data_IF_824651734007
#
_entry.id   IF_824651734007
#
_cell.length_a   1.000
_cell.length_b   1.000
_cell.length_c   1.000
_cell.angle_alpha   90.00
_cell.angle_beta   90.00
_cell.angle_gamma   90.00
#
_symmetry.space_group_name_H-M   'P 1'
#
loop_
_entity.id
_entity.type
_entity.pdbx_description
1 polymer ?
#
# COMPACT_ATOMS: atom_id res chain seq x y z
N UNK A 1 41.67 20.22 -40.56
CA UNK A 1 40.26 20.84 -40.50
C UNK A 1 39.50 20.04 -39.58
N UNK A 2 39.99 20.66 -38.32
CA UNK A 2 39.84 19.00 -36.54
C UNK A 2 39.41 19.91 -35.57
N UNK A 3 39.05 21.21 -35.64
CA UNK A 3 38.69 21.38 -34.42
C UNK A 3 36.93 20.99 -34.70
N UNK A 4 36.40 21.42 -35.53
CA UNK A 4 34.95 21.25 -35.57
C UNK A 4 34.42 19.61 -35.49
N UNK A 5 35.38 19.00 -35.56
CA UNK A 5 35.33 17.79 -35.49
C UNK A 5 35.18 16.94 -34.20
N UNK A 6 36.08 17.64 -33.58
CA UNK A 6 36.39 17.17 -32.49
C UNK A 6 35.02 17.34 -31.37
N UNK A 7 34.76 19.19 -31.60
CA UNK A 7 33.59 19.81 -31.03
C UNK A 7 32.35 18.95 -31.18
N UNK A 8 31.98 18.52 -32.48
CA UNK A 8 30.90 17.18 -32.90
C UNK A 8 30.97 16.09 -32.04
N UNK A 9 32.47 15.88 -32.28
CA UNK A 9 32.02 14.44 -31.38
C UNK A 9 31.87 14.68 -29.86
N UNK A 10 32.66 15.69 -28.91
CA UNK A 10 32.45 15.92 -27.44
C UNK A 10 30.68 16.27 -27.33
N UNK A 11 30.11 16.75 -28.16
CA UNK A 11 28.59 16.96 -28.00
C UNK A 11 27.87 15.48 -27.90
N UNK A 12 27.86 14.70 -29.43
CA UNK A 12 27.83 13.24 -29.35
C UNK A 12 27.49 12.52 -28.10
N UNK A 13 28.93 12.17 -27.52
CA UNK A 13 29.71 11.77 -26.18
C UNK A 13 28.27 12.44 -24.93
N UNK A 14 28.58 13.61 -24.84
CA UNK A 14 27.70 14.25 -24.03
C UNK A 14 26.15 14.00 -24.06
N UNK A 15 25.83 14.27 -24.95
CA UNK A 15 24.25 13.55 -25.26
C UNK A 15 23.67 12.05 -24.92
N UNK A 16 25.34 11.46 -25.64
CA UNK A 16 24.83 9.76 -25.27
C UNK A 16 25.20 9.65 -24.13
N UNK A 17 25.80 10.23 -22.83
CA UNK A 17 25.59 9.98 -21.44
C UNK A 17 24.25 10.52 -20.92
N UNK A 18 23.75 11.61 -21.28
CA UNK A 18 22.85 12.24 -21.22
C UNK A 18 21.45 11.82 -21.27
N UNK A 19 21.41 10.86 -22.21
CA UNK A 19 20.36 9.84 -22.59
C UNK A 19 20.68 8.26 -22.16
N UNK A 20 22.08 8.00 -21.96
CA UNK A 20 22.43 6.60 -21.08
C UNK A 20 21.52 6.92 -19.70
N UNK A 21 21.93 8.27 -19.21
CA UNK A 21 21.71 8.60 -17.41
C UNK A 21 19.87 8.53 -17.25
N UNK A 22 19.54 9.05 -18.54
CA UNK A 22 17.70 9.30 -18.37
C UNK A 22 17.25 8.17 -18.47
N UNK A 23 17.38 7.75 -19.51
CA UNK A 23 17.15 6.12 -19.67
C UNK A 23 17.23 5.25 -18.34
N UNK A 24 18.60 5.55 -17.81
CA UNK A 24 18.73 4.68 -15.95
C UNK A 24 17.71 4.94 -15.45
N UNK A 25 17.66 6.36 -15.44
CA UNK A 25 16.82 7.34 -14.19
C UNK A 25 15.21 6.80 -14.42
N UNK A 26 15.03 6.58 -15.96
CA UNK A 26 13.63 6.16 -16.22
C UNK A 26 13.44 4.26 -15.62
N UNK A 27 14.46 3.42 -15.83
CA UNK A 27 14.45 2.31 -15.52
C UNK A 27 14.15 2.29 -14.28
N UNK A 28 15.46 2.82 -13.65
CA UNK A 28 15.28 3.03 -11.57
C UNK A 28 13.96 3.32 -11.06
N UNK A 29 13.09 4.34 -12.13
CA UNK A 29 11.78 5.15 -11.42
C UNK A 29 10.80 3.87 -11.58
N UNK A 30 10.82 3.24 -12.85
CA UNK A 30 9.73 2.36 -12.71
C UNK A 30 9.88 1.29 -12.48
N UNK A 31 11.43 0.58 -12.04
CA UNK A 31 11.28 -1.03 -10.93
C UNK A 31 10.69 -0.06 -10.24
N UNK A 32 11.32 1.16 -9.07
CA UNK A 32 10.46 1.40 -8.06
C UNK A 32 9.48 1.02 -7.83
N UNK A 33 8.57 2.15 -8.81
CA UNK A 33 7.16 1.98 -8.95
C UNK A 33 6.40 0.24 -8.98
N UNK A 34 7.23 -0.50 -10.03
CA UNK A 34 6.73 -1.76 -9.70
C UNK A 34 6.79 -2.83 -8.52
N UNK A 35 7.91 -2.47 -8.18
CA UNK A 35 8.32 -2.94 -6.39
C UNK A 35 7.10 -2.17 -5.34
N UNK A 36 6.39 -0.98 -5.39
CA UNK A 36 5.79 -0.62 -4.43
C UNK A 36 4.74 -1.27 -5.41
N UNK A 37 4.09 -1.54 -6.68
CA UNK A 37 2.79 -1.78 -6.62
C UNK A 37 2.63 -3.67 -6.16
N UNK A 38 3.86 -4.41 -6.33
CA UNK A 38 3.56 -5.64 -5.97
C UNK A 38 3.39 -5.71 -4.50
N UNK A 39 4.47 -4.88 -3.88
CA UNK A 39 4.43 -5.19 -2.53
C UNK A 39 3.16 -4.38 -1.75
N UNK A 40 2.45 -3.58 -2.41
CA UNK A 40 0.90 -3.04 -2.05
C UNK A 40 -0.17 -4.10 -2.52
N UNK A 41 0.06 -5.17 -3.30
CA UNK A 41 -0.78 -5.87 -3.88
C UNK A 41 -0.37 -7.24 -3.21
N UNK A 42 0.63 -7.46 -2.45
CA UNK A 42 1.09 -8.76 -1.92
C UNK A 42 0.16 -8.37 -0.03
N UNK A 43 0.19 -6.90 0.56
CA UNK A 43 -0.46 -6.70 1.32
C UNK A 43 -2.07 -6.78 1.63
N UNK A 44 -2.53 -6.31 0.20
CA UNK A 44 -4.20 -6.03 -0.05
C UNK A 44 -4.36 -7.72 0.26
N UNK A 45 -3.50 -8.94 -0.18
CA UNK A 45 -4.10 -10.61 -0.15
C UNK A 45 -3.55 -10.92 1.13
N UNK A 46 -2.83 -10.49 1.86
CA UNK A 46 -3.06 -10.41 3.32
C UNK A 46 -4.19 -10.39 3.83
N UNK A 47 -4.59 -9.36 3.55
CA UNK A 47 -5.64 -8.30 3.78
C UNK A 47 -6.80 -9.63 3.89
N UNK A 48 -7.11 -9.59 2.63
CA UNK A 48 -7.95 -10.58 1.80
C UNK A 48 -8.29 -12.28 2.85
N UNK A 49 -6.88 -12.24 3.00
CA UNK A 49 -7.02 -13.57 3.65
C UNK A 49 -7.54 -13.96 5.11
N UNK A 50 -7.08 -12.70 5.42
CA UNK A 50 -7.32 -12.55 6.83
C UNK A 50 -8.56 -12.42 7.33
N UNK A 51 -9.45 -11.30 6.46
CA UNK A 51 -11.06 -11.48 6.40
C UNK A 51 -11.76 -12.39 5.64
N UNK A 52 -11.54 -13.23 4.90
CA UNK A 52 -11.55 -14.51 4.55
C UNK A 52 -11.87 -15.45 6.19
N UNK A 53 -10.85 -15.42 6.82
CA UNK A 53 -11.02 -16.48 7.86
C UNK A 53 -11.52 -15.80 8.96
N UNK A 54 -11.46 -14.61 9.07
CA UNK A 54 -12.55 -14.02 9.99
C UNK A 54 -14.19 -14.13 9.75
N UNK A 55 -14.28 -14.11 8.69
CA UNK A 55 -15.93 -14.97 8.13
C UNK A 55 -16.13 -15.92 8.75
N UNK A 56 -15.02 -16.84 8.71
CA UNK A 56 -15.20 -18.43 8.90
C UNK A 56 -15.41 -18.28 10.33
N UNK A 57 -14.48 -17.72 11.42
CA UNK A 57 -14.57 -17.85 12.36
C UNK A 57 -16.02 -17.00 13.15
N UNK A 58 -16.27 -16.07 12.15
CA UNK A 58 -18.03 -15.17 12.92
C UNK A 58 -19.13 -16.82 12.23
N UNK A 59 -19.13 -17.45 11.09
CA UNK A 59 -19.78 -18.23 11.30
C UNK A 59 -19.31 -19.23 12.48
N UNK A 60 -18.65 -19.84 12.99
CA UNK A 60 -18.28 -20.92 13.82
C UNK A 60 -19.12 -20.25 15.40
N UNK A 61 -19.00 -19.17 15.57
CA UNK A 61 -19.67 -18.34 16.85
C UNK A 61 -20.98 -18.42 16.30
N UNK A 62 -21.46 -18.06 15.36
CA UNK A 62 -22.67 -17.55 15.31
C UNK A 62 -23.39 -19.30 15.11
N UNK A 63 -23.01 -20.36 14.57
CA UNK A 63 -23.66 -21.71 14.94
C UNK A 63 -23.47 -21.82 16.40
N UNK A 64 -22.44 -21.70 17.44
CA UNK A 64 -22.27 -21.29 18.53
C UNK A 64 -23.24 -21.28 19.46
N UNK A 65 -24.01 -19.61 19.28
CA UNK A 65 -24.79 -19.48 19.77
C UNK A 65 -25.88 -19.25 19.03
N UNK A 66 -26.73 -20.07 18.00
CA UNK A 66 -27.50 -20.77 17.81
C UNK A 66 -27.68 -22.35 18.50
N UNK A 67 -26.66 -23.14 18.54
CA UNK A 67 -26.69 -24.43 19.61
C UNK A 67 -27.40 -23.92 21.05
N UNK A 68 -26.40 -23.24 21.34
CA UNK A 68 -26.56 -22.63 22.73
C UNK A 68 -28.83 -22.38 23.06
N UNK A 69 -28.51 -21.78 21.92
CA UNK A 69 -30.13 -20.89 22.23
C UNK A 69 -31.21 -22.73 21.82
N UNK A 70 -31.07 -23.52 21.17
CA UNK A 70 -31.25 -24.29 21.46
C UNK A 70 -31.22 -25.93 22.30
N UNK A 71 -30.76 -25.03 23.22
CA UNK A 71 -30.37 -25.65 24.47
C UNK A 71 -29.22 -26.61 24.63
N UNK A 72 -28.57 -26.35 23.81
CA UNK A 72 -27.27 -27.65 23.38
C UNK A 72 -26.06 -27.23 24.53
N UNK A 73 -25.09 -27.42 25.24
CA UNK A 73 -24.60 -27.06 26.05
C UNK A 73 -23.26 -26.52 24.88
N UNK A 74 -22.95 -25.69 25.07
CA UNK A 74 -21.65 -25.11 24.18
C UNK A 74 -20.05 -24.68 25.69
N UNK A 75 -19.62 -24.94 25.00
CA UNK A 75 -18.24 -24.32 25.86
C UNK A 75 -17.94 -22.97 25.87
N UNK A 76 -18.34 -22.09 26.72
CA UNK A 76 -17.62 -20.59 26.83
C UNK A 76 -16.18 -20.42 26.64
N UNK A 77 -15.64 -21.58 26.79
CA UNK A 77 -14.09 -21.08 26.66
C UNK A 77 -13.50 -21.41 24.98
N UNK A 78 -14.11 -22.51 24.18
CA UNK A 78 -14.35 -22.80 23.02
C UNK A 78 -14.94 -21.42 22.01
N UNK A 79 -15.88 -20.71 23.09
CA UNK A 79 -16.15 -19.48 21.77
C UNK A 79 -15.07 -18.29 22.32
N UNK A 80 -14.90 -18.14 23.26
CA UNK A 80 -13.81 -17.10 23.83
C UNK A 80 -12.47 -17.19 22.91
N UNK A 81 -12.16 -18.49 22.94
CA UNK A 81 -10.89 -18.68 21.79
C UNK A 81 -11.26 -18.34 20.43
N UNK A 82 -12.04 -18.71 19.81
CA UNK A 82 -12.63 -18.17 18.67
C UNK A 82 -12.79 -16.63 18.62
N UNK A 83 -13.33 -15.88 19.57
CA UNK A 83 -13.27 -14.42 19.45
C UNK A 83 -12.02 -14.00 19.57
N UNK A 84 -11.25 -14.81 20.64
CA UNK A 84 -9.86 -13.74 20.82
C UNK A 84 -9.40 -14.35 19.30
N UNK A 85 -9.43 -14.98 18.93
CA UNK A 85 -8.47 -15.48 17.55
C UNK A 85 -8.87 -14.36 16.05
N UNK A 86 -10.28 -14.03 16.39
CA UNK A 86 -10.91 -12.50 15.75
C UNK A 86 -10.29 -11.69 16.00
N UNK A 87 -10.02 -11.18 16.93
CA UNK A 87 -9.40 -9.71 17.68
C UNK A 87 -8.17 -9.73 17.12
N UNK A 88 -7.27 -10.66 17.28
CA UNK A 88 -6.07 -10.76 16.98
C UNK A 88 -5.94 -10.83 15.40
N UNK A 89 -6.84 -11.09 14.28
CA UNK A 89 -7.09 -11.48 13.09
C UNK A 89 -7.17 -9.56 12.59
N UNK A 90 -8.16 -8.95 13.51
CA UNK A 90 -8.53 -7.88 13.16
C UNK A 90 -7.50 -6.46 13.33
N UNK A 91 -6.69 -6.86 14.43
CA UNK A 91 -5.70 -6.32 14.83
C UNK A 91 -4.45 -5.90 13.99
N UNK A 92 -4.40 -7.39 13.00
CA UNK A 92 -3.45 -7.76 11.70
C UNK A 92 -3.71 -6.73 11.11
N UNK A 93 -4.81 -6.94 10.59
CA UNK A 93 -5.85 -6.43 9.10
C UNK A 93 -5.16 -4.99 9.68
N UNK A 94 -5.47 -4.26 10.82
CA UNK A 94 -5.71 -2.84 10.93
C UNK A 94 -4.10 -2.52 11.06
N UNK A 95 -3.47 -3.17 11.41
CA UNK A 95 -1.54 -2.80 11.17
C UNK A 95 -1.23 -2.97 9.84
N UNK A 96 -1.16 -3.72 8.76
CA UNK A 96 -1.68 -3.81 7.11
C UNK A 96 -2.46 -2.88 6.42
N UNK A 97 -3.11 -2.32 7.21
CA UNK A 97 -4.23 -1.10 6.48
C UNK A 97 -2.86 0.12 6.75
N UNK A 98 -2.60 0.29 7.93
CA UNK A 98 -2.04 1.43 8.12
C UNK A 98 -0.43 1.79 7.67
N UNK A 99 0.47 0.00 7.40
CA UNK A 99 1.34 0.12 6.37
C UNK A 99 0.98 0.31 5.46
N UNK A 100 -0.19 -0.02 4.52
CA UNK A 100 -0.18 0.15 3.01
C UNK A 100 -0.58 1.99 3.11
N UNK A 101 -1.05 2.57 4.07
CA UNK A 101 -1.60 4.03 4.36
C UNK A 101 -0.20 4.95 3.99
N UNK A 102 0.65 3.96 4.77
CA UNK A 102 2.17 4.44 4.82
C UNK A 102 2.66 4.39 3.13
N UNK A 103 2.45 3.59 2.49
CA UNK A 103 2.97 3.47 1.55
C UNK A 103 2.45 4.52 0.35
N UNK A 104 1.19 5.16 0.39
CA UNK A 104 0.51 6.43 0.15
C UNK A 104 1.60 7.41 0.42
N UNK A 105 2.27 7.94 -1.08
CA UNK A 105 3.05 9.20 -0.89
C UNK A 105 2.00 10.14 -1.86
N UNK A 106 0.45 10.43 -1.87
CA UNK A 106 0.43 10.97 -2.13
C UNK A 106 -1.39 11.34 -1.19
N UNK A 107 -1.33 12.70 -0.39
CA UNK A 107 -2.47 13.27 0.07
C UNK A 107 -3.64 13.69 -0.42
N UNK A 108 -4.87 13.80 -0.78
CA UNK A 108 -6.05 14.89 -1.31
C UNK A 108 -6.01 16.24 -0.51
N UNK A 109 -5.84 17.29 -1.03
CA UNK A 109 -5.80 18.56 -0.17
C UNK A 109 -7.44 18.37 0.26
N UNK A 110 -8.03 18.79 1.30
CA UNK A 110 -9.10 19.06 2.03
C UNK A 110 -10.45 20.19 1.54
N UNK A 111 -9.89 21.17 0.74
CA UNK A 111 -10.18 22.44 0.64
C UNK A 111 -10.06 22.39 -1.28
N UNK A 112 -9.18 21.55 -1.67
CA UNK A 112 -10.02 21.42 -2.90
C UNK A 112 -9.55 20.48 -3.80
N UNK A 113 -9.89 19.39 -3.37
CA UNK A 113 -9.37 17.81 -3.62
C UNK A 113 -8.36 17.61 -4.47
N UNK A 114 -7.27 18.60 -4.77
CA UNK A 114 -6.33 18.10 -5.62
C UNK A 114 -5.07 16.78 -4.98
N UNK A 115 -4.92 15.89 -6.20
CA UNK A 115 -3.58 15.74 -4.93
C UNK A 115 -2.32 16.27 -4.86
N UNK A 116 -1.87 16.08 -3.72
CA UNK A 116 -1.02 16.60 -3.09
C UNK A 116 0.09 15.70 -3.11
N UNK A 117 1.88 15.91 -2.56
CA UNK A 117 2.49 14.83 -1.39
C UNK A 117 1.87 15.04 -0.29
N UNK A 118 2.62 13.65 0.15
CA UNK A 118 2.24 13.84 1.54
C UNK A 118 3.08 14.47 2.87
N UNK A 119 4.46 14.93 1.96
CA UNK A 119 5.67 15.96 2.51
C UNK A 119 5.15 17.30 2.28
N UNK A 120 4.07 17.82 1.46
CA UNK A 120 3.65 19.34 1.55
C UNK A 120 3.17 20.02 2.63
N UNK A 121 3.56 21.01 2.74
CA UNK A 121 2.82 21.70 3.99
C UNK A 121 1.64 22.26 3.50
N UNK A 122 1.25 22.78 2.53
CA UNK A 122 0.64 23.51 1.54
C UNK A 122 0.26 22.88 0.08
N UNK A 123 -1.06 23.34 -0.33
CA UNK A 123 -1.44 22.30 -1.54
C UNK A 123 -1.29 23.49 -2.75
N UNK A 124 -0.37 23.01 -3.20
CA UNK A 124 0.52 23.13 -4.77
C UNK A 124 -1.09 24.18 -5.98
N UNK A 125 -2.48 23.53 -5.40
CA UNK A 125 -3.37 24.43 -6.32
C UNK A 125 -3.75 25.83 -5.87
N UNK A 126 -4.19 25.53 -4.28
CA UNK A 126 -4.94 26.41 -3.93
C UNK A 126 -4.43 27.31 -2.19
N UNK A 127 -3.36 26.93 -2.23
CA UNK A 127 -2.24 27.18 -1.20
C UNK A 127 -2.85 27.01 -0.09
N UNK A 128 -4.12 26.03 0.47
CA UNK A 128 -4.16 25.53 1.75
C UNK A 128 -3.60 24.95 2.31
N UNK A 129 -3.39 25.01 3.80
CA UNK A 129 -2.72 23.72 4.49
C UNK A 129 -3.28 22.09 4.22
N UNK A 130 -2.16 21.33 4.43
CA UNK A 130 -2.73 19.98 4.01
C UNK A 130 -2.58 19.18 5.18
#
# INVERSE_FOLDING_TARGET
MDAKMQTFLEKVKVMADKTGKAAGRAADAAGKKATELASATRINLQIFDLNTECEVLFKEIGRMVYELHRGTEVSNEEMDQKIDLVDEKQARIAALREELAGMKSVVTCPHCGRPCSREDAFCSGCGGAL
#
